data_IF_957499696239
#
_entry.id   IF_957499696239
#
_cell.length_a   1.000
_cell.length_b   1.000
_cell.length_c   1.000
_cell.angle_alpha   90.00
_cell.angle_beta   90.00
_cell.angle_gamma   90.00
#
_symmetry.space_group_name_H-M   'P 1'
#
loop_
_entity.id
_entity.type
_entity.pdbx_description
1 polymer ?
#
# COMPACT_ATOMS: atom_id res chain seq x y z
N UNK A 1 -20.57 -10.19 -31.88
CA UNK A 1 -19.89 -11.30 -31.41
C UNK A 1 -18.74 -10.38 -31.25
N UNK A 2 -18.22 -9.74 -31.70
CA UNK A 2 -17.10 -8.65 -31.07
C UNK A 2 -17.36 -8.48 -29.27
N UNK A 3 -18.42 -7.42 -29.34
CA UNK A 3 -18.94 -6.57 -28.49
C UNK A 3 -18.84 -7.71 -27.28
N UNK A 4 -19.48 -8.76 -27.26
CA UNK A 4 -19.43 -9.83 -26.55
C UNK A 4 -17.81 -10.48 -25.45
N UNK A 5 -17.50 -10.32 -26.08
CA UNK A 5 -15.98 -10.90 -25.73
C UNK A 5 -15.19 -10.07 -24.88
N UNK A 6 -15.44 -8.08 -25.02
CA UNK A 6 -14.96 -7.17 -24.14
C UNK A 6 -15.69 -7.00 -23.22
N UNK A 7 -17.14 -7.39 -23.21
CA UNK A 7 -17.89 -7.40 -21.73
C UNK A 7 -17.74 -8.49 -20.88
N UNK A 8 -17.39 -9.65 -21.19
CA UNK A 8 -17.36 -10.93 -20.58
C UNK A 8 -16.14 -10.93 -19.85
N UNK A 9 -16.56 -10.54 -18.60
CA UNK A 9 -15.61 -10.23 -17.18
C UNK A 9 -14.41 -11.57 -17.53
N UNK A 10 -14.83 -12.36 -17.39
CA UNK A 10 -13.44 -13.79 -17.48
C UNK A 10 -12.63 -13.56 -18.87
N UNK A 11 -13.28 -13.10 -19.94
CA UNK A 11 -12.27 -12.94 -20.87
C UNK A 11 -10.89 -11.86 -20.80
N UNK A 12 -11.96 -10.98 -19.95
CA UNK A 12 -10.53 -9.95 -19.54
C UNK A 12 -9.72 -10.23 -18.99
N UNK A 13 -9.89 -11.40 -17.68
CA UNK A 13 -9.61 -11.34 -16.76
C UNK A 13 -8.48 -12.78 -17.54
N UNK A 14 -8.37 -13.07 -18.28
CA UNK A 14 -7.40 -14.38 -19.35
C UNK A 14 -6.86 -13.07 -19.76
N UNK A 15 -6.81 -12.25 -20.57
CA UNK A 15 -5.66 -11.48 -21.32
C UNK A 15 -5.32 -10.48 -20.21
N UNK A 16 -5.76 -9.92 -18.72
CA UNK A 16 -4.74 -9.69 -18.05
C UNK A 16 -3.75 -11.18 -17.48
N UNK A 17 -3.91 -11.82 -16.97
CA UNK A 17 -3.43 -12.97 -16.80
C UNK A 17 -1.85 -12.87 -17.36
N UNK A 18 -2.50 -13.14 -18.91
CA UNK A 18 -1.76 -13.49 -20.04
C UNK A 18 -1.13 -12.35 -19.94
N UNK A 19 -1.31 -10.74 -19.96
CA UNK A 19 -0.52 -9.64 -20.13
C UNK A 19 0.39 -9.63 -18.89
N UNK A 20 -0.13 -10.25 -17.85
CA UNK A 20 0.91 -10.17 -16.57
C UNK A 20 2.12 -11.45 -17.08
N UNK A 21 1.64 -12.32 -17.46
CA UNK A 21 3.01 -13.14 -17.82
C UNK A 21 3.80 -13.19 -18.96
N UNK A 22 3.79 -12.09 -19.80
CA UNK A 22 4.37 -11.61 -21.05
C UNK A 22 5.29 -10.79 -20.04
N UNK A 23 4.86 -9.63 -19.64
CA UNK A 23 5.28 -8.57 -18.66
C UNK A 23 6.32 -9.45 -17.71
N UNK A 24 6.15 -10.28 -16.76
CA UNK A 24 7.21 -11.46 -15.92
C UNK A 24 8.40 -11.67 -16.97
N UNK A 25 7.99 -12.70 -17.85
CA UNK A 25 8.54 -12.96 -18.79
C UNK A 25 9.97 -12.29 -19.74
N UNK A 26 9.16 -10.68 -19.63
CA UNK A 26 10.26 -9.47 -20.46
C UNK A 26 11.50 -9.28 -19.40
N UNK A 27 11.35 -9.83 -18.23
CA UNK A 27 12.08 -9.49 -17.13
C UNK A 27 13.38 -9.95 -17.04
N UNK A 28 13.56 -11.25 -17.23
CA UNK A 28 14.48 -12.21 -17.36
C UNK A 28 15.26 -11.60 -18.40
N UNK A 29 16.80 -12.02 -17.72
CA UNK A 29 17.96 -11.53 -18.98
C UNK A 29 18.01 -12.06 -20.16
N UNK A 30 17.46 -13.23 -20.34
CA UNK A 30 17.60 -14.06 -21.75
C UNK A 30 16.40 -13.21 -22.45
N UNK A 31 15.69 -12.61 -22.25
CA UNK A 31 14.52 -12.44 -23.24
C UNK A 31 14.23 -11.01 -23.09
N UNK A 32 15.51 -9.82 -22.68
CA UNK A 32 15.24 -8.58 -22.41
C UNK A 32 15.31 -8.21 -23.85
N UNK A 33 14.53 -6.92 -23.83
CA UNK A 33 14.49 -6.70 -25.45
C UNK A 33 14.15 -7.61 -26.63
N UNK A 34 13.52 -8.71 -26.16
CA UNK A 34 12.88 -9.73 -27.24
C UNK A 34 11.47 -8.77 -28.38
N UNK A 35 11.80 -9.03 -29.06
CA UNK A 35 10.58 -8.12 -30.12
C UNK A 35 9.83 -8.68 -30.34
N UNK A 36 9.48 -9.91 -30.27
CA UNK A 36 8.20 -10.63 -30.36
C UNK A 36 7.24 -10.48 -29.24
N UNK A 37 7.99 -10.76 -27.51
CA UNK A 37 7.42 -9.97 -26.57
C UNK A 37 7.08 -8.88 -26.26
N UNK A 38 7.96 -7.99 -27.21
CA UNK A 38 7.69 -6.76 -26.98
C UNK A 38 6.55 -6.40 -27.79
N UNK A 39 5.84 -7.01 -28.79
CA UNK A 39 4.83 -6.80 -30.16
C UNK A 39 3.64 -7.40 -29.48
N UNK A 40 3.84 -8.55 -28.39
CA UNK A 40 2.81 -8.99 -27.51
C UNK A 40 2.31 -8.03 -26.32
N UNK A 41 3.16 -7.76 -25.58
CA UNK A 41 3.17 -6.55 -25.05
C UNK A 41 1.76 -5.06 -25.46
N UNK A 42 2.53 -4.92 -26.73
CA UNK A 42 2.07 -3.70 -27.66
C UNK A 42 0.59 -4.22 -28.21
N UNK A 43 0.34 -5.59 -28.33
CA UNK A 43 -0.98 -6.06 -28.30
C UNK A 43 -2.20 -5.69 -27.64
N UNK A 44 -1.20 -6.15 -26.11
CA UNK A 44 -2.46 -6.12 -24.81
C UNK A 44 -2.81 -4.74 -24.39
N UNK A 45 -2.12 -3.96 -24.53
CA UNK A 45 -2.39 -2.22 -24.43
C UNK A 45 -3.13 -2.11 -25.51
N UNK A 46 -3.25 -2.39 -27.16
CA UNK A 46 -4.57 -2.28 -27.86
C UNK A 46 -5.46 -2.77 -27.45
N UNK A 47 -5.59 -4.14 -27.09
CA UNK A 47 -7.06 -5.22 -26.58
C UNK A 47 -7.42 -3.66 -25.30
N UNK A 48 -6.88 -3.63 -24.42
CA UNK A 48 -7.21 -3.18 -23.47
C UNK A 48 -8.15 -1.54 -23.82
N UNK A 49 -7.10 -0.94 -24.60
CA UNK A 49 -7.59 0.39 -25.27
C UNK A 49 -9.27 0.39 -25.90
N UNK A 50 -9.13 -1.07 -26.57
CA UNK A 50 -10.22 -1.25 -27.34
C UNK A 50 -11.56 -1.54 -26.17
N UNK A 51 -11.32 -2.31 -25.35
CA UNK A 51 -12.07 -2.82 -23.78
C UNK A 51 -13.24 -1.51 -23.60
N UNK A 52 -11.89 -0.43 -22.95
CA UNK A 52 -12.18 0.84 -22.32
C UNK A 52 -13.04 1.68 -23.21
N UNK A 53 -12.96 1.21 -24.68
CA UNK A 53 -13.79 2.51 -26.35
C UNK A 53 -15.45 2.00 -25.82
N UNK A 54 -15.21 0.65 -25.79
CA UNK A 54 -16.33 -0.18 -25.85
C UNK A 54 -17.31 0.45 -24.53
N UNK A 55 -16.94 -0.14 -23.18
CA UNK A 55 -17.74 -0.21 -21.98
C UNK A 55 -17.70 1.71 -21.75
N UNK A 56 -17.57 2.22 -22.57
CA UNK A 56 -17.57 3.82 -22.45
C UNK A 56 -18.49 4.25 -23.40
N UNK A 57 -18.92 3.34 -24.26
CA UNK A 57 -19.58 3.44 -25.23
C UNK A 57 -20.89 3.24 -24.77
N UNK A 58 -20.89 1.65 -24.30
CA UNK A 58 -21.83 0.63 -24.21
C UNK A 58 -22.67 1.38 -22.56
N UNK A 59 -21.98 1.49 -21.51
CA UNK A 59 -22.06 2.41 -19.95
C UNK A 59 -22.82 3.14 -20.19
N UNK A 60 -21.86 4.61 -21.44
CA UNK A 60 -22.26 5.49 -21.46
C UNK A 60 -21.32 6.60 -20.37
N UNK A 61 -20.83 7.71 -20.82
CA UNK A 61 -19.41 8.57 -20.15
C UNK A 61 -20.05 8.53 -19.04
N UNK A 62 -21.65 9.13 -18.64
CA UNK A 62 -21.64 9.05 -16.86
C UNK A 62 -21.63 8.13 -16.26
N UNK A 63 -22.00 6.90 -16.28
CA UNK A 63 -22.58 5.63 -15.73
C UNK A 63 -20.83 4.71 -16.07
N UNK A 64 -19.99 5.18 -16.88
CA UNK A 64 -18.58 4.30 -16.90
C UNK A 64 -17.22 5.20 -15.75
N UNK A 65 -17.49 6.49 -15.84
CA UNK A 65 -16.82 7.19 -14.85
C UNK A 65 -17.26 7.31 -13.62
N UNK A 66 -18.73 7.09 -13.04
CA UNK A 66 -19.19 6.95 -11.78
C UNK A 66 -18.85 5.29 -10.66
N UNK A 67 -18.34 4.26 -11.98
CA UNK A 67 -17.60 3.50 -11.24
C UNK A 67 -16.00 3.56 -11.12
N UNK A 68 -15.62 3.68 -9.97
CA UNK A 68 -14.60 3.77 -9.45
C UNK A 68 -13.33 2.44 -10.29
N UNK A 69 -13.84 1.65 -10.22
CA UNK A 69 -12.90 -0.16 -10.93
C UNK A 69 -12.98 0.68 -12.45
N UNK A 70 -14.05 0.66 -13.15
CA UNK A 70 -13.92 1.57 -14.17
C UNK A 70 -12.65 2.83 -14.31
N UNK A 71 -12.73 3.77 -13.59
CA UNK A 71 -11.69 5.05 -13.89
C UNK A 71 -10.30 4.22 -13.24
N UNK A 72 -10.41 3.30 -12.75
CA UNK A 72 -9.32 2.88 -12.26
C UNK A 72 -8.37 2.27 -13.63
N UNK A 73 -8.87 1.66 -13.95
CA UNK A 73 -8.78 0.86 -15.40
C UNK A 73 -8.41 1.76 -16.37
N UNK A 74 -9.11 2.64 -16.67
CA UNK A 74 -8.84 3.97 -17.66
C UNK A 74 -7.69 4.58 -17.40
N UNK A 75 -8.10 5.34 -16.19
CA UNK A 75 -6.07 5.51 -15.90
C UNK A 75 -4.92 4.70 -16.39
N UNK A 76 -5.05 3.13 -15.75
CA UNK A 76 -4.09 2.59 -16.62
C UNK A 76 -3.73 2.42 -18.32
N UNK A 77 -5.38 2.41 -18.91
CA UNK A 77 -5.25 2.91 -20.35
C UNK A 77 -4.02 3.82 -20.41
N UNK A 78 -4.99 4.55 -20.27
CA UNK A 78 -4.48 6.03 -20.87
C UNK A 78 -2.69 6.12 -20.18
N UNK A 79 -2.18 6.00 -19.06
CA UNK A 79 -1.00 6.35 -19.08
C UNK A 79 0.09 4.72 -19.35
N UNK A 80 -0.58 4.01 -20.07
CA UNK A 80 0.19 2.85 -20.51
C UNK A 80 -0.04 3.35 -22.84
N UNK A 81 -0.49 4.24 -22.73
CA UNK A 81 -0.77 5.27 -24.03
C UNK A 81 0.93 5.73 -24.60
N UNK A 82 1.64 6.08 -23.99
CA UNK A 82 2.92 6.80 -24.19
C UNK A 82 3.61 5.48 -24.67
N UNK A 83 3.60 4.73 -24.10
CA UNK A 83 4.68 3.26 -24.58
C UNK A 83 4.31 3.15 -25.82
N UNK A 84 2.88 3.18 -26.64
CA UNK A 84 3.01 2.69 -28.33
C UNK A 84 3.47 3.89 -28.76
N UNK A 85 3.52 5.27 -28.42
CA UNK A 85 3.80 6.20 -29.29
C UNK A 85 5.45 6.42 -29.34
N UNK A 86 6.25 5.43 -28.35
CA UNK A 86 7.99 5.54 -28.22
C UNK A 86 8.29 4.39 -29.63
N UNK A 87 7.52 3.57 -29.88
CA UNK A 87 7.58 2.90 -31.24
C UNK A 87 7.59 3.97 -32.65
N UNK A 88 6.95 4.52 -32.32
CA UNK A 88 7.51 5.70 -33.60
C UNK A 88 8.02 7.13 -33.39
N UNK A 89 8.11 7.46 -32.53
CA UNK A 89 8.98 8.69 -32.15
C UNK A 89 10.06 8.05 -30.58
N UNK A 90 11.73 8.55 -31.13
CA UNK A 90 12.49 7.52 -30.31
C UNK A 90 12.45 9.00 -29.05
N UNK A 91 12.37 8.83 -28.22
CA UNK A 91 11.86 9.83 -27.12
C UNK A 91 13.71 9.52 -26.35
N UNK A 92 13.73 10.54 -26.20
CA UNK A 92 15.41 10.89 -24.94
C UNK A 92 14.85 10.19 -23.73
N UNK A 93 16.03 9.32 -23.02
CA UNK A 93 16.32 8.77 -21.79
C UNK A 93 15.75 9.46 -20.36
N UNK A 94 15.08 9.86 -20.51
CA UNK A 94 14.72 11.76 -19.14
C UNK A 94 14.03 10.61 -18.07
N UNK A 95 13.88 10.95 -17.30
CA UNK A 95 13.33 10.27 -15.58
C UNK A 95 12.02 10.07 -16.27
N UNK A 96 11.17 10.95 -16.78
CA UNK A 96 9.89 10.79 -17.00
C UNK A 96 9.44 9.03 -17.85
N UNK A 97 10.74 9.02 -19.00
CA UNK A 97 10.66 7.56 -20.19
C UNK A 97 10.69 6.85 -18.96
N UNK A 98 11.45 6.58 -18.05
CA UNK A 98 11.60 5.84 -16.99
C UNK A 98 10.74 5.40 -16.19
N UNK A 99 9.94 6.89 -15.69
CA UNK A 99 8.63 6.60 -14.62
C UNK A 99 7.46 5.82 -15.76
N UNK A 100 7.77 6.11 -17.33
CA UNK A 100 6.49 5.41 -17.80
C UNK A 100 6.79 4.37 -18.29
N UNK A 101 8.42 3.93 -18.19
CA UNK A 101 8.59 2.43 -18.44
C UNK A 101 8.02 1.52 -16.85
N UNK A 102 8.25 1.96 -15.80
CA UNK A 102 7.49 1.51 -14.60
C UNK A 102 6.19 1.69 -14.41
N UNK A 103 5.62 2.55 -14.92
CA UNK A 103 3.99 2.82 -14.81
C UNK A 103 3.06 1.48 -15.68
N UNK A 104 3.70 1.15 -16.78
CA UNK A 104 3.40 -0.25 -17.18
C UNK A 104 3.43 -1.30 -16.94
N UNK A 105 4.01 -1.68 -15.93
CA UNK A 105 4.07 -2.80 -14.45
C UNK A 105 3.10 -2.41 -13.91
N UNK A 106 2.24 -1.51 -13.24
CA UNK A 106 1.10 -1.15 -12.85
C UNK A 106 -0.30 -1.79 -13.71
N UNK A 107 -0.45 -2.24 -14.42
CA UNK A 107 -1.06 -2.74 -15.24
C UNK A 107 -1.53 -3.84 -14.50
N UNK A 108 -0.42 -4.74 -14.19
CA UNK A 108 -0.73 -6.16 -13.57
C UNK A 108 -1.84 -5.94 -12.26
N UNK A 109 -1.80 -4.77 -11.99
CA UNK A 109 -2.71 -4.11 -10.59
C UNK A 109 -4.70 -3.90 -10.96
N UNK A 110 -4.52 -4.35 -12.44
CA UNK A 110 -5.96 -4.42 -12.64
C UNK A 110 -6.95 -5.77 -12.47
N UNK A 111 -5.62 -6.87 -12.02
CA UNK A 111 -6.33 -8.14 -11.39
C UNK A 111 -7.30 -8.01 -9.87
N UNK A 112 -6.79 -6.55 -9.81
CA UNK A 112 -7.45 -6.35 -7.93
C UNK A 112 -8.86 -5.98 -8.33
N UNK A 113 -9.44 -5.61 -9.23
CA UNK A 113 -11.08 -5.88 -9.38
C UNK A 113 -11.57 -6.87 -9.47
N UNK A 114 -11.24 -8.19 -9.87
CA UNK A 114 -11.94 -9.32 -9.78
C UNK A 114 -11.57 -10.01 -8.58
N UNK A 115 -10.95 -9.73 -7.44
CA UNK A 115 -10.98 -9.85 -6.38
C UNK A 115 -12.48 -10.24 -5.23
N UNK A 116 -12.83 -11.15 -5.15
CA UNK A 116 -13.91 -10.72 -4.45
C UNK A 116 -14.18 -10.00 -3.01
N UNK A 117 -15.33 -9.27 -3.07
CA UNK A 117 -15.23 -8.53 -1.83
C UNK A 117 -14.32 -7.61 -1.78
N UNK A 118 -13.78 -6.89 -2.66
CA UNK A 118 -12.25 -6.35 -2.35
C UNK A 118 -12.27 -4.60 -2.07
N UNK A 119 -14.18 -4.34 -2.56
CA UNK A 119 -14.51 -2.36 -2.34
C UNK A 119 -14.36 -2.53 -0.36
N UNK A 120 -14.87 -4.00 0.02
CA UNK A 120 -15.50 -3.66 1.62
C UNK A 120 -13.79 -4.11 2.05
N UNK A 121 -12.42 -4.92 1.29
CA UNK A 121 -11.21 -4.77 1.96
C UNK A 121 -10.42 -3.24 1.63
N UNK A 122 -10.99 -2.93 0.59
CA UNK A 122 -10.21 -1.21 -0.03
C UNK A 122 -11.19 0.01 1.38
N UNK A 123 -12.03 -0.40 1.61
CA UNK A 123 -13.18 0.27 2.45
C UNK A 123 -12.55 0.26 4.00
N UNK A 124 -12.74 -0.67 4.14
CA UNK A 124 -11.91 -0.88 5.40
C UNK A 124 -10.34 -0.84 5.74
N UNK A 125 -9.45 -0.99 4.63
CA UNK A 125 -8.31 -0.39 5.06
C UNK A 125 -8.14 0.88 5.25
N UNK A 126 -8.98 1.98 4.17
CA UNK A 126 -9.05 3.09 3.94
C UNK A 126 -9.91 3.72 5.70
N UNK A 127 -10.51 2.90 6.96
CA UNK A 127 -11.19 3.09 7.76
C UNK A 127 -9.77 2.65 8.80
N UNK A 128 -9.28 1.83 8.50
CA UNK A 128 -8.03 1.50 9.08
C UNK A 128 -6.97 2.63 9.22
N UNK A 129 -6.40 3.21 8.18
CA UNK A 129 -5.41 3.43 7.76
C UNK A 129 -6.39 4.89 8.65
N UNK A 130 -7.22 5.58 8.28
CA UNK A 130 -7.55 7.23 9.26
C UNK A 130 -7.49 7.47 10.80
N UNK A 131 -8.36 5.94 10.76
CA UNK A 131 -8.15 6.20 12.29
C UNK A 131 -6.24 6.10 12.69
N UNK A 132 -5.69 5.79 12.16
CA UNK A 132 -4.25 5.40 12.31
C UNK A 132 -3.59 6.29 12.35
N UNK A 133 -4.12 7.49 11.26
CA UNK A 133 -3.25 8.63 10.69
C UNK A 133 -2.62 9.39 11.94
N UNK A 134 -3.38 9.60 13.29
CA UNK A 134 -2.65 10.30 14.39
C UNK A 134 -1.55 9.74 14.62
N UNK A 135 -1.47 7.89 14.80
CA UNK A 135 -0.55 7.74 15.55
C UNK A 135 0.60 7.61 14.69
N UNK A 136 0.31 7.13 13.43
CA UNK A 136 1.67 7.32 12.20
C UNK A 136 2.20 8.91 12.13
N UNK A 137 0.91 9.79 12.69
CA UNK A 137 1.53 11.16 12.44
C UNK A 137 2.53 11.62 13.85
N UNK A 138 2.56 10.26 14.70
CA UNK A 138 3.12 10.43 16.29
C UNK A 138 4.26 9.84 16.25
N UNK A 139 4.27 9.19 15.36
CA UNK A 139 5.28 8.21 15.46
C UNK A 139 6.30 8.89 14.48
N UNK A 140 6.09 9.52 13.29
CA UNK A 140 6.84 10.36 12.20
C UNK A 140 7.59 11.63 12.69
N UNK A 141 6.56 12.36 13.47
CA UNK A 141 6.91 13.68 14.45
C UNK A 141 8.58 12.50 15.40
N UNK A 142 8.13 11.61 16.18
CA UNK A 142 9.19 11.39 16.91
C UNK A 142 10.13 10.76 15.89
N UNK A 143 10.46 10.29 15.15
CA UNK A 143 11.16 9.78 13.88
C UNK A 143 11.92 10.83 13.59
N UNK A 144 11.35 11.74 13.28
CA UNK A 144 12.24 13.29 12.74
C UNK A 144 12.83 13.92 14.35
N UNK A 145 12.18 14.05 15.18
CA UNK A 145 13.12 14.47 16.17
C UNK A 145 14.11 14.18 16.73
N UNK A 146 13.68 12.54 16.51
CA UNK A 146 14.93 11.30 17.19
C UNK A 146 16.43 11.65 16.16
N UNK A 147 15.43 11.75 14.77
CA UNK A 147 16.78 11.99 13.54
C UNK A 147 17.25 13.14 14.12
N UNK A 148 17.12 14.32 14.08
CA UNK A 148 17.87 15.73 14.41
C UNK A 148 18.41 15.04 15.61
N UNK A 149 17.76 14.65 16.40
CA UNK A 149 19.03 14.26 17.95
C UNK A 149 20.09 13.73 17.46
N UNK A 150 20.13 12.94 16.60
CA UNK A 150 20.97 11.40 16.48
C UNK A 150 21.77 12.21 15.23
N UNK A 151 21.58 12.78 14.26
CA UNK A 151 22.53 13.74 13.47
C UNK A 151 23.23 14.76 13.83
N UNK A 152 22.98 15.36 15.30
CA UNK A 152 23.41 16.54 15.77
C UNK A 152 24.67 15.68 16.85
N UNK A 153 24.63 14.69 17.35
CA UNK A 153 25.41 13.86 17.70
C UNK A 153 26.23 13.13 17.67
N UNK A 154 25.84 12.43 16.45
CA UNK A 154 26.63 11.51 16.26
C UNK A 154 26.60 11.49 14.20
N UNK A 155 26.83 12.42 13.83
CA UNK A 155 26.78 12.82 12.48
C UNK A 155 28.25 13.05 11.79
N UNK A 156 29.13 13.33 12.83
CA UNK A 156 30.57 13.69 12.20
C UNK A 156 31.22 12.30 12.46
N UNK A 157 30.63 11.51 13.86
CA UNK A 157 31.47 10.41 14.01
C UNK A 157 30.85 9.01 13.00
N UNK A 158 29.84 8.98 12.74
CA UNK A 158 29.15 7.89 11.74
C UNK A 158 28.35 8.94 10.58
N UNK A 159 28.89 9.39 9.90
CA UNK A 159 28.23 10.14 8.76
C UNK A 159 27.37 9.45 7.94
N UNK A 160 27.94 7.93 7.38
CA UNK A 160 27.64 6.79 6.76
C UNK A 160 25.84 6.74 7.21
N UNK A 161 25.33 7.09 8.51
CA UNK A 161 24.22 7.14 8.61
C UNK A 161 23.37 8.01 8.93
N UNK A 162 24.63 9.22 9.90
CA UNK A 162 23.77 10.56 10.22
C UNK A 162 24.50 11.59 9.67
N UNK A 163 25.22 11.58 8.44
CA UNK A 163 25.59 12.65 7.68
C UNK A 163 24.38 14.12 7.67
N UNK A 164 22.90 13.49 7.46
CA UNK A 164 21.98 14.63 7.41
C UNK A 164 20.88 14.24 8.22
N UNK A 165 19.71 15.03 8.08
CA UNK A 165 18.29 14.36 8.84
C UNK A 165 17.87 13.73 8.18
N UNK A 166 17.88 13.86 6.85
CA UNK A 166 17.10 12.86 6.07
C UNK A 166 18.24 11.46 5.76
N UNK A 167 18.97 11.17 6.14
CA UNK A 167 19.92 9.93 6.46
C UNK A 167 18.96 9.17 7.67
N UNK A 168 19.58 10.24 8.56
CA UNK A 168 19.31 10.04 10.08
C UNK A 168 17.81 9.35 10.25
N UNK A 169 16.90 10.04 9.49
CA UNK A 169 14.98 9.77 9.88
C UNK A 169 15.48 7.69 9.34
N UNK A 170 15.89 7.45 8.23
CA UNK A 170 15.85 6.88 7.23
C UNK A 170 16.66 5.56 8.47
N UNK A 171 17.84 6.01 8.86
CA UNK A 171 18.64 5.18 9.96
C UNK A 171 17.63 4.52 11.63
N UNK A 172 16.76 5.96 11.87
CA UNK A 172 15.73 6.01 12.91
C UNK A 172 14.99 4.83 12.64
N UNK A 173 13.87 5.38 11.73
CA UNK A 173 13.06 4.50 11.06
C UNK A 173 13.64 2.92 10.91
N UNK A 174 14.39 2.86 10.79
CA UNK A 174 14.98 1.19 10.58
C UNK A 174 15.01 0.43 12.16
N UNK A 175 15.47 1.32 12.90
CA UNK A 175 15.64 0.91 14.21
C UNK A 175 14.50 1.03 15.10
N UNK A 176 13.21 1.50 14.13
CA UNK A 176 11.83 1.24 14.94
C UNK A 176 11.33 0.25 14.69
N UNK A 177 11.74 -0.89 13.57
CA UNK A 177 11.37 -1.87 13.07
C UNK A 177 12.02 -2.99 13.69
N UNK A 178 13.04 -2.54 14.76
CA UNK A 178 13.76 -3.43 15.18
C UNK A 178 14.84 -4.33 14.75
N UNK A 179 15.16 -3.68 13.52
CA UNK A 179 15.65 -4.74 12.12
C UNK A 179 17.60 -4.23 12.61
N UNK A 180 18.37 -4.66 12.56
CA UNK A 180 19.80 -4.52 12.98
C UNK A 180 20.00 -3.19 14.36
N UNK A 181 18.91 -3.26 14.74
CA UNK A 181 18.99 -1.93 15.71
C UNK A 181 20.55 -2.00 16.53
N UNK A 182 20.90 -3.35 16.87
CA UNK A 182 22.49 -3.17 17.66
C UNK A 182 23.70 -3.11 16.84
N UNK A 183 23.79 -2.86 15.85
CA UNK A 183 24.93 -2.62 14.35
C UNK A 183 25.69 -1.20 14.48
N UNK A 184 24.64 -0.50 14.48
CA UNK A 184 24.79 1.22 14.88
C UNK A 184 25.36 1.62 16.08
N UNK A 185 25.08 1.25 17.23
CA UNK A 185 24.98 1.36 18.95
C UNK A 185 26.82 0.94 18.81
N UNK A 186 27.07 -0.48 18.40
CA UNK A 186 28.24 -1.09 18.53
C UNK A 186 28.59 -0.59 17.45
N UNK A 187 29.36 0.19 16.35
CA UNK A 187 30.29 0.82 15.59
C UNK A 187 30.66 2.22 16.22
N UNK A 188 29.57 3.21 16.87
CA UNK A 188 29.50 3.90 17.42
C UNK A 188 30.54 3.56 18.65
N UNK A 189 30.25 2.89 19.55
CA UNK A 189 30.86 2.25 20.58
C UNK A 189 32.44 1.97 20.15
N UNK A 190 32.80 1.25 19.34
CA UNK A 190 34.36 0.90 18.89
C UNK A 190 34.64 2.44 18.35
N UNK A 191 34.01 3.14 18.26
CA UNK A 191 34.80 4.63 17.57
C UNK A 191 35.03 5.40 18.99
N UNK A 192 34.46 5.05 20.04
CA UNK A 192 34.39 5.85 21.19
C UNK A 192 35.56 5.49 22.48
N UNK A 193 36.56 6.54 22.82
CA UNK A 193 37.14 6.22 23.61
C UNK A 193 37.07 5.42 25.37
N UNK A 194 36.01 6.98 25.25
CA UNK A 194 34.99 6.58 27.22
C UNK A 194 34.04 5.80 27.49
N UNK A 195 34.51 4.92 28.32
CA UNK A 195 33.91 4.18 28.74
C UNK A 195 32.22 3.90 28.96
N UNK A 196 32.25 5.18 29.98
CA UNK A 196 30.75 5.94 30.41
C UNK A 196 30.19 6.03 29.28
N UNK A 197 30.59 6.88 28.02
CA UNK A 197 30.02 7.78 26.73
C UNK A 197 29.20 6.22 26.04
N UNK A 198 30.10 5.32 25.86
CA UNK A 198 29.54 3.83 25.36
C UNK A 198 28.41 3.51 25.65
N UNK A 199 28.11 3.21 26.87
CA UNK A 199 27.08 2.84 27.71
C UNK A 199 26.01 3.94 27.96
N UNK A 200 25.62 5.05 27.79
CA UNK A 200 25.16 6.11 27.67
C UNK A 200 24.46 5.70 26.16
N UNK A 201 25.55 5.77 25.05
CA UNK A 201 25.50 6.01 23.91
C UNK A 201 24.36 4.55 23.63
N UNK A 202 24.64 3.55 23.94
CA UNK A 202 23.99 2.23 24.00
C UNK A 202 22.87 2.22 24.46
N UNK A 203 22.29 2.93 25.81
CA UNK A 203 21.22 3.06 26.57
C UNK A 203 20.26 4.18 25.87
N UNK A 204 21.10 4.78 25.06
CA UNK A 204 19.87 6.26 23.94
C UNK A 204 19.64 5.01 22.87
N UNK A 205 20.13 4.33 22.10
CA UNK A 205 20.02 3.42 21.46
C UNK A 205 18.66 2.46 21.84
N UNK A 206 19.10 1.67 22.99
CA UNK A 206 18.13 0.94 23.06
C UNK A 206 16.54 2.02 23.92
N UNK A 207 16.60 2.81 24.36
CA UNK A 207 15.36 3.64 24.69
C UNK A 207 14.80 4.11 23.36
N UNK A 208 15.70 4.53 22.08
CA UNK A 208 15.03 4.59 21.16
C UNK A 208 14.72 3.13 19.90
N UNK A 209 14.47 1.99 20.43
CA UNK A 209 14.65 0.81 19.96
C UNK A 209 12.82 0.58 20.63
N UNK A 210 12.95 0.57 22.23
CA UNK A 210 11.74 0.48 23.05
C UNK A 210 10.63 1.38 22.82
N UNK A 211 11.08 2.66 22.57
CA UNK A 211 9.76 3.85 22.17
C UNK A 211 9.42 3.74 21.08
N UNK A 212 10.13 3.74 19.92
CA UNK A 212 9.90 3.86 18.93
C UNK A 212 9.11 2.63 18.28
N UNK A 213 10.47 1.58 18.46
CA UNK A 213 10.32 -0.02 17.69
C UNK A 213 9.13 -0.78 18.87
N UNK A 214 8.93 -1.17 19.87
CA UNK A 214 8.28 -1.83 21.04
C UNK A 214 7.39 -1.06 21.28
N UNK A 215 7.44 0.20 21.97
CA UNK A 215 5.97 0.68 22.13
C UNK A 215 5.26 1.64 20.78
N UNK A 216 6.10 1.88 20.38
CA UNK A 216 5.57 2.75 19.27
C UNK A 216 4.98 1.75 17.52
N UNK A 217 5.24 0.63 17.41
CA UNK A 217 4.85 0.01 16.28
C UNK A 217 3.74 -0.68 17.27
N UNK A 218 3.62 -1.12 18.23
CA UNK A 218 2.34 -1.93 18.94
C UNK A 218 1.59 -1.15 19.24
N UNK A 219 1.61 -0.19 19.24
CA UNK A 219 0.56 1.09 19.49
C UNK A 219 -0.27 1.41 18.15
N UNK A 220 0.25 1.43 17.37
CA UNK A 220 0.53 1.66 15.80
C UNK A 220 -0.70 0.32 15.51
N UNK A 221 -0.30 -0.58 15.34
CA UNK A 221 -0.52 -2.08 15.68
C UNK A 221 -2.53 -2.06 16.62
N UNK A 222 -2.06 -1.86 17.53
CA UNK A 222 -3.38 -1.78 18.40
C UNK A 222 -4.62 -0.76 17.98
N UNK A 223 -4.12 0.16 17.49
CA UNK A 223 -5.09 1.16 17.04
C UNK A 223 -5.81 0.58 15.64
N UNK A 224 -4.89 0.18 14.90
CA UNK A 224 -5.20 -0.31 13.43
C UNK A 224 -6.18 -1.58 14.17
N UNK A 225 -5.79 -2.40 15.06
CA UNK A 225 -6.79 -3.85 15.24
C UNK A 225 -8.06 -3.21 15.78
N UNK A 226 -8.09 -1.85 16.51
CA UNK A 226 -9.44 -2.30 17.28
C UNK A 226 -10.50 -1.20 15.87
N UNK A 227 -9.96 -0.55 15.21
CA UNK A 227 -10.37 0.40 13.58
C UNK A 227 -11.28 -0.83 13.41
N UNK A 228 -10.37 -1.95 13.05
CA UNK A 228 -10.51 -3.15 11.86
C UNK A 228 -12.16 -3.50 12.45
N UNK A 229 -11.76 -4.01 13.93
CA UNK A 229 -12.93 -4.96 14.73
C UNK A 229 -13.73 -3.92 15.10
N UNK A 230 -14.01 -2.67 14.94
CA UNK A 230 -15.11 -1.87 15.62
C UNK A 230 -16.34 -1.66 15.04
N UNK A 231 -16.44 -2.36 13.57
CA UNK A 231 -17.51 -2.68 13.08
C UNK A 231 -18.04 -4.01 13.40
N UNK A 232 -17.37 -5.30 13.56
CA UNK A 232 -17.94 -6.45 14.15
C UNK A 232 -18.82 -6.48 15.45
N UNK A 233 -18.03 -5.40 16.40
CA UNK A 233 -18.35 -4.76 17.56
C UNK A 233 -20.34 -4.19 17.91
N UNK A 234 -20.05 -3.19 16.79
CA UNK A 234 -21.37 -2.31 16.43
C UNK A 234 -22.34 -3.27 16.26
N UNK A 235 -21.97 -4.24 15.08
CA UNK A 235 -22.76 -5.17 14.22
C UNK A 235 -23.76 -5.92 15.50
N UNK A 236 -22.79 -6.45 16.44
CA UNK A 236 -22.88 -7.16 17.56
C UNK A 236 -23.89 -6.65 19.07
N UNK A 237 -23.45 -5.38 19.48
CA UNK A 237 -24.29 -4.41 20.22
C UNK A 237 -25.54 -4.41 19.47
N UNK A 238 -25.55 -4.03 18.59
CA UNK A 238 -26.99 -3.93 17.69
C UNK A 238 -27.82 -5.12 18.06
N UNK A 239 -27.22 -6.23 17.92
CA UNK A 239 -27.98 -7.58 17.94
C UNK A 239 -28.13 -8.30 19.37
N UNK A 240 -27.42 -7.74 20.52
CA UNK A 240 -27.81 -7.41 22.04
C UNK A 240 -28.78 -6.41 22.30
N UNK A 241 -28.80 -5.59 22.19
CA UNK A 241 -29.85 -4.56 22.02
C UNK A 241 -31.55 -5.06 21.45
N UNK A 242 -31.32 -5.73 20.41
CA UNK A 242 -32.73 -6.59 19.94
C UNK A 242 -33.18 -7.64 20.47
N UNK A 243 -32.21 -8.51 20.94
CA UNK A 243 -32.27 -9.82 22.21
C UNK A 243 -32.98 -8.94 23.16
N UNK A 244 -31.98 -8.20 23.97
CA UNK A 244 -32.93 -7.72 25.18
C UNK A 244 -34.28 -6.72 25.31
N UNK A 245 -34.54 -6.11 23.96
CA UNK A 245 -35.80 -5.86 23.52
C UNK A 245 -36.79 -7.25 23.69
N UNK A 246 -36.71 -8.15 23.44
CA UNK A 246 -37.04 -9.01 22.54
C UNK A 246 -37.66 -9.99 24.23
N UNK A 247 -36.27 -10.05 24.90
CA UNK A 247 -36.48 -10.59 26.25
C UNK A 247 -37.95 -9.59 27.10
N UNK A 248 -37.58 -8.47 27.07
CA UNK A 248 -38.40 -7.58 27.54
C UNK A 248 -39.91 -8.04 27.51
N UNK A 249 -40.04 -7.72 26.32
CA UNK A 249 -41.27 -8.13 25.64
C UNK A 249 -42.16 -9.25 26.12
N UNK A 250 -41.19 -10.25 26.37
CA UNK A 250 -41.63 -12.30 26.49
C UNK A 250 -42.20 -11.76 28.08
N UNK A 251 -41.72 -10.66 28.88
CA UNK A 251 -41.46 -10.83 30.21
C UNK A 251 -43.06 -10.02 30.24
N UNK A 252 -42.79 -9.33 29.73
CA UNK A 252 -44.09 -8.49 29.85
C UNK A 252 -45.79 -9.39 29.61
N UNK A 253 -44.96 -9.80 28.36
CA UNK A 253 -46.68 -10.94 28.01
C UNK A 253 -46.89 -12.21 28.69
N UNK A 254 -45.67 -12.69 29.58
CA UNK A 254 -45.75 -13.97 30.05
C UNK A 254 -46.37 -13.19 31.57
N UNK A 255 -46.35 -11.88 32.21
CA UNK A 255 -46.76 -11.03 33.11
C UNK A 255 -48.46 -11.05 33.12
N UNK A 256 -48.79 -10.82 31.58
CA UNK A 256 -50.05 -10.74 31.36
C UNK A 256 -50.98 -11.85 31.25
N UNK A 257 -50.12 -12.76 30.81
CA UNK A 257 -50.75 -14.16 30.45
C UNK A 257 -50.94 -14.49 32.26
N UNK A 258 -50.44 -14.11 33.48
CA UNK A 258 -50.65 -14.86 34.44
C UNK A 258 -51.28 -13.87 35.36
N UNK A 259 -51.95 -12.95 35.05
CA UNK A 259 -53.25 -12.06 35.59
C UNK A 259 -54.34 -12.46 35.64
#
# INVERSE_FOLDING_TARGET
MFKRIFLEERKVLIAIVLNTIVIFTMYFPKFKHDVILEWVDHFFILFFTIEAIIKIREYGRKNYFANGWNVFDFILVVGSLPSLLMIFLPLPDTSLVMILRIFRLVRIMRFIRFVPDVQKVVTGLGRAIKASVFVFVALLILDLLLAVITCHFYGEMVPEYFENPILSAYSIFQMFTVEGWNEIPMIISERMDNPILMGLTRLYFVMVVLTGGIFGMSLANAVFVDEMTMDNNAELEKKITVLETKIDLLLELTKEQNR
#
